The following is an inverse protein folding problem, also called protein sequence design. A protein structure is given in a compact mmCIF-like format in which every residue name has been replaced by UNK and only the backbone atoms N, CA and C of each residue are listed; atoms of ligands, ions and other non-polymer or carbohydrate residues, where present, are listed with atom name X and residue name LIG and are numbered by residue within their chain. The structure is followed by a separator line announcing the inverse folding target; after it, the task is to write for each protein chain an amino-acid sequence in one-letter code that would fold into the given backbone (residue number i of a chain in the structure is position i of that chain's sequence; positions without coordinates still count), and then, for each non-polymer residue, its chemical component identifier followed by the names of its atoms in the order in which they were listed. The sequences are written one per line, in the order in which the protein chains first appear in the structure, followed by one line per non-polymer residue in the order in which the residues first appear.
data_IF_376179661471
#
_entry.id   IF_376179661471
#
_cell.length_a   1.000
_cell.length_b   1.000
_cell.length_c   1.000
_cell.angle_alpha   90.00
_cell.angle_beta   90.00
_cell.angle_gamma   90.00
#
_symmetry.space_group_name_H-M   'P 1'
#
loop_
_entity.id
_entity.type
_entity.pdbx_description
1 polymer ?
#
# COMPACT_ATOMS: atom_id res chain seq x y z
N UNK A 1 -4.88 -12.75 -13.39
CA UNK A 1 -3.90 -11.56 -12.74
C UNK A 1 -2.41 -12.47 -13.36
N UNK A 2 -1.76 -11.31 -13.84
CA UNK A 2 -0.47 -11.79 -13.82
C UNK A 2 0.30 -11.40 -13.13
N UNK A 3 1.02 -11.90 -12.52
CA UNK A 3 2.14 -11.42 -11.49
C UNK A 3 2.70 -10.62 -11.57
N UNK A 4 3.77 -10.26 -12.71
CA UNK A 4 4.58 -9.72 -13.33
C UNK A 4 3.73 -8.31 -13.54
N UNK A 5 2.55 -8.23 -14.61
CA UNK A 5 2.36 -6.99 -14.49
C UNK A 5 2.08 -6.27 -13.34
N UNK A 6 1.14 -7.32 -12.36
CA UNK A 6 0.51 -6.40 -10.87
C UNK A 6 2.60 -5.62 -10.26
N UNK A 7 3.45 -6.61 -10.13
CA UNK A 7 4.72 -5.80 -9.89
C UNK A 7 5.17 -4.59 -10.36
N UNK A 8 4.82 -4.31 -11.49
CA UNK A 8 5.74 -3.29 -12.16
C UNK A 8 4.96 -2.02 -12.08
N UNK A 9 2.99 -2.14 -11.65
CA UNK A 9 2.96 -1.40 -11.59
C UNK A 9 2.89 -0.61 -10.20
N UNK A 10 2.81 -1.74 -9.26
CA UNK A 10 3.43 -1.05 -8.03
C UNK A 10 4.84 -0.90 -7.70
N UNK A 11 5.80 -1.10 -8.61
CA UNK A 11 7.20 -0.62 -8.35
C UNK A 11 7.07 1.10 -9.30
N UNK A 12 5.63 1.14 -10.17
CA UNK A 12 5.65 2.22 -10.91
C UNK A 12 5.65 3.54 -9.82
N UNK A 13 4.26 2.89 -9.40
CA UNK A 13 3.55 3.79 -8.06
C UNK A 13 4.75 4.12 -6.80
N UNK A 14 5.69 3.36 -6.33
CA UNK A 14 6.14 3.71 -5.20
C UNK A 14 7.57 4.22 -5.79
N UNK A 15 8.13 4.24 -7.15
CA UNK A 15 8.86 5.21 -7.66
C UNK A 15 8.47 6.52 -7.48
N UNK A 16 6.61 6.69 -8.39
CA UNK A 16 6.32 8.11 -8.25
C UNK A 16 6.20 8.47 -6.53
N UNK A 17 5.92 8.20 -5.54
CA UNK A 17 5.73 8.34 -4.23
C UNK A 17 7.68 8.88 -4.29
N UNK A 18 8.25 8.51 -4.55
CA UNK A 18 9.74 8.33 -4.01
C UNK A 18 9.91 9.98 -4.62
N UNK A 19 9.46 10.31 -5.91
CA UNK A 19 9.44 11.40 -6.87
C UNK A 19 9.16 12.37 -5.88
N UNK A 20 7.71 12.18 -5.97
CA UNK A 20 6.74 13.20 -5.48
C UNK A 20 7.24 13.99 -3.81
N UNK A 21 8.02 12.86 -3.22
CA UNK A 21 8.46 13.78 -1.67
C UNK A 21 9.96 13.55 -1.85
N UNK A 22 10.74 13.92 -2.90
CA UNK A 22 11.47 14.18 -3.30
C UNK A 22 12.47 15.68 -2.23
N UNK A 23 13.49 15.86 -1.30
CA UNK A 23 13.08 16.82 -0.57
C UNK A 23 13.83 18.28 -1.76
N UNK A 24 14.30 17.84 -2.69
CA UNK A 24 14.55 18.98 -3.83
C UNK A 24 13.75 19.25 -4.83
N UNK A 25 12.81 18.32 -5.21
CA UNK A 25 12.09 18.78 -6.38
C UNK A 25 10.86 17.89 -6.54
N UNK A 26 10.56 17.78 -5.33
CA UNK A 26 9.10 16.94 -4.87
C UNK A 26 8.31 17.90 -5.29
N UNK A 27 7.35 17.13 -4.96
CA UNK A 27 5.87 18.46 -5.22
C UNK A 27 5.45 18.89 -3.68
N UNK A 28 5.40 20.68 -3.52
CA UNK A 28 5.41 20.72 -2.35
C UNK A 28 3.88 20.72 -1.42
N UNK A 29 3.03 19.94 -2.23
CA UNK A 29 2.22 19.54 -1.09
C UNK A 29 2.52 18.25 -0.53
N UNK A 30 3.08 17.01 -1.06
CA UNK A 30 3.09 16.24 -0.83
C UNK A 30 4.39 16.25 0.27
N UNK A 31 5.54 17.06 0.06
CA UNK A 31 6.56 17.23 0.97
C UNK A 31 6.24 17.81 2.72
N UNK A 32 4.95 18.54 2.08
CA UNK A 32 4.60 19.34 3.48
C UNK A 32 3.96 18.11 4.73
N UNK A 33 3.42 16.88 3.64
CA UNK A 33 2.47 16.06 4.43
C UNK A 33 3.40 15.54 5.44
N UNK A 34 2.11 14.80 6.38
CA UNK A 34 3.16 13.78 7.75
C UNK A 34 1.86 12.68 8.35
N UNK A 35 2.15 12.11 9.20
CA UNK A 35 0.93 10.57 9.53
C UNK A 35 -0.19 11.65 9.88
N UNK A 36 -0.51 12.80 10.56
CA UNK A 36 -1.48 13.00 10.83
C UNK A 36 -2.28 13.55 9.98
N UNK A 37 -1.50 14.62 8.63
CA UNK A 37 -2.08 15.59 7.71
C UNK A 37 -2.87 13.85 6.75
N UNK A 38 -2.10 13.05 6.63
CA UNK A 38 -3.03 11.64 5.72
C UNK A 38 -3.86 11.05 6.21
N UNK A 39 -3.78 11.12 7.68
CA UNK A 39 -4.70 9.66 8.44
C UNK A 39 -6.48 10.04 8.03
N UNK A 40 -6.56 11.71 8.23
CA UNK A 40 -7.89 11.68 7.25
C UNK A 40 -8.75 11.20 6.24
N UNK A 41 -7.40 11.84 5.34
CA UNK A 41 -7.53 11.26 3.62
C UNK A 41 -7.70 9.39 3.58
N UNK A 42 -6.75 8.95 4.01
CA UNK A 42 -7.13 7.09 4.94
C UNK A 42 -8.89 6.88 4.93
N UNK A 43 -9.07 7.14 6.21
CA UNK A 43 -10.86 7.12 6.20
C UNK A 43 -11.65 7.63 5.29
N UNK A 44 -11.60 8.80 4.38
CA UNK A 44 -12.45 8.97 3.28
C UNK A 44 -12.09 8.42 2.33
N UNK A 45 -11.11 7.09 1.52
CA UNK A 45 -10.81 6.55 0.95
C UNK A 45 -11.44 5.34 0.96
N UNK A 46 -11.57 5.11 2.60
CA UNK A 46 -12.14 3.66 2.86
C UNK A 46 -13.91 3.71 2.51
N UNK A 47 -13.89 4.91 3.23
CA UNK A 47 -15.35 5.18 2.74
C UNK A 47 -16.13 5.36 1.93
N UNK A 48 -15.71 5.76 0.40
CA UNK A 48 -15.63 5.91 -1.14
C UNK A 48 -15.57 5.08 -1.51
N UNK A 49 -14.51 3.50 -1.21
CA UNK A 49 -14.57 2.32 -1.53
C UNK A 49 -16.19 1.54 -1.20
N UNK A 50 -16.33 1.51 0.19
CA UNK A 50 -17.62 1.54 0.79
C UNK A 50 -18.84 1.72 -0.18
N UNK A 51 -18.78 3.16 -0.20
CA UNK A 51 -19.91 3.66 -1.26
C UNK A 51 -19.84 2.95 -2.69
N UNK A 52 -18.80 2.91 -3.60
CA UNK A 52 -18.71 1.92 -4.59
C UNK A 52 -19.19 0.94 -4.93
N UNK A 53 -19.43 0.13 -3.56
CA UNK A 53 -19.89 -1.38 -3.33
C UNK A 53 -21.28 -1.04 -3.48
N UNK A 54 -21.20 -0.58 -2.68
CA UNK A 54 -22.87 -0.28 -2.38
C UNK A 54 -23.68 -0.21 -3.60
N UNK A 55 -22.91 0.78 -4.54
CA UNK A 55 -23.91 1.35 -5.70
C UNK A 55 -23.45 0.34 -7.02
N UNK A 56 -22.49 -0.80 -6.21
CA UNK A 56 -21.93 -1.82 -7.15
C UNK A 56 -21.48 -1.26 -8.64
N UNK A 57 -20.90 -0.11 -8.43
CA UNK A 57 -20.01 0.68 -9.61
C UNK A 57 -18.63 0.35 -9.31
N UNK A 58 -18.15 -0.89 -10.22
CA UNK A 58 -17.16 -1.34 -10.99
C UNK A 58 -16.11 -0.25 -11.24
N UNK A 59 -16.56 0.75 -11.83
CA UNK A 59 -15.86 1.92 -12.03
C UNK A 59 -14.80 2.96 -11.32
N UNK A 60 -15.76 3.15 -10.48
CA UNK A 60 -15.75 4.31 -9.37
C UNK A 60 -14.61 3.39 -8.20
N UNK A 61 -15.17 2.01 -7.91
CA UNK A 61 -14.13 0.75 -6.96
C UNK A 61 -12.93 0.24 -7.59
N UNK A 62 -12.91 0.40 -8.72
CA UNK A 62 -11.33 0.29 -9.01
C UNK A 62 -10.71 1.90 -8.74
N UNK A 63 -11.17 3.27 -9.06
CA UNK A 63 -10.30 4.08 -8.99
C UNK A 63 -10.19 4.29 -7.00
N UNK A 64 -11.37 4.25 -6.35
CA UNK A 64 -11.65 4.41 -4.54
C UNK A 64 -10.16 3.23 -4.05
N UNK A 65 -10.30 1.91 -5.12
CA UNK A 65 -9.22 0.97 -4.12
C UNK A 65 -7.51 1.61 -4.71
N UNK A 66 -7.30 2.22 -5.76
CA UNK A 66 -6.29 3.23 -6.28
C UNK A 66 -6.04 3.88 -5.38
N UNK A 67 -6.68 5.08 -5.01
CA UNK A 67 -6.26 5.70 -4.11
C UNK A 67 -6.44 5.24 -2.45
N UNK A 68 -7.00 4.67 -2.09
CA UNK A 68 -6.38 3.91 -0.81
C UNK A 68 -5.40 2.90 -0.73
N UNK A 69 -5.45 2.45 -1.95
CA UNK A 69 -3.59 2.34 -1.80
C UNK A 69 -2.89 3.18 -2.18
N UNK A 70 -2.86 4.16 -2.74
CA UNK A 70 -1.83 5.56 -2.55
C UNK A 70 -1.82 6.22 -1.12
N UNK A 71 -2.83 5.79 -0.36
CA UNK A 71 -2.73 6.38 0.89
C UNK A 71 -1.79 5.31 2.08
N UNK A 72 -1.91 4.42 1.66
CA UNK A 72 -0.79 2.55 2.05
C UNK A 72 0.43 3.24 1.68
N UNK A 73 0.88 3.69 0.12
CA UNK A 73 2.38 3.85 -0.21
C UNK A 73 2.81 5.24 0.57
N UNK A 74 1.86 6.57 1.22
CA UNK A 74 2.35 7.46 1.62
C UNK A 74 2.95 6.84 2.60
N UNK A 75 1.98 6.92 3.33
CA UNK A 75 2.14 6.05 4.74
C UNK A 75 3.61 5.02 4.93
N UNK A 76 3.92 4.10 3.82
CA UNK A 76 5.19 3.63 4.18
C UNK A 76 6.15 4.57 3.77
N UNK A 77 6.01 5.22 2.67
CA UNK A 77 7.14 6.56 2.07
C UNK A 77 7.73 7.12 3.66
N UNK A 78 6.62 7.75 4.31
CA UNK A 78 6.41 8.69 5.53
C UNK A 78 7.75 7.99 6.56
N UNK A 79 7.33 6.54 6.43
CA UNK A 79 7.54 5.77 7.05
C UNK A 79 9.13 5.51 7.19
N UNK A 80 9.56 4.98 6.23
CA UNK A 80 10.60 4.93 5.35
C UNK A 80 11.43 6.26 5.79
N UNK A 81 10.88 7.35 5.12
CA UNK A 81 12.10 8.46 5.89
C UNK A 81 12.75 9.05 6.77
N UNK A 82 11.87 8.75 8.01
CA UNK A 82 12.03 7.64 9.68
C UNK A 82 13.38 6.84 9.82
N UNK A 83 13.10 6.11 8.60
CA UNK A 83 14.12 4.77 9.25
C UNK A 83 12.85 3.54 10.17
N UNK A 84 11.89 3.96 9.48
CA UNK A 84 11.21 2.78 10.83
C UNK A 84 10.68 1.67 9.93
N UNK A 85 10.17 1.65 8.56
CA UNK A 85 10.16 0.76 8.05
C UNK A 85 9.30 0.88 6.36
N UNK A 86 9.57 -0.35 5.37
CA UNK A 86 9.69 0.34 4.08
C UNK A 86 8.18 -0.65 3.45
N UNK A 87 7.53 -0.24 1.94
CA UNK A 87 6.30 -0.69 1.78
C UNK A 87 6.28 -2.17 1.85
N UNK A 88 7.26 -2.98 1.62
CA UNK A 88 7.78 -4.41 1.54
C UNK A 88 7.42 -4.65 2.52
N UNK A 89 8.26 -4.06 3.96
CA UNK A 89 7.91 -4.83 5.44
C UNK A 89 6.40 -4.67 5.63
N UNK A 90 5.55 -3.87 4.99
CA UNK A 90 3.92 -3.76 5.21
C UNK A 90 3.51 -5.04 4.52
N UNK A 91 3.90 -5.11 3.05
CA UNK A 91 3.00 -6.34 2.18
C UNK A 91 3.86 -7.91 3.13
N UNK A 92 5.13 -7.92 3.79
CA UNK A 92 5.23 -9.28 4.37
C UNK A 92 5.08 -9.24 5.80
N UNK A 93 4.38 -8.02 6.44
CA UNK A 93 3.56 -8.15 7.74
C UNK A 93 2.14 -8.76 7.26
N UNK A 94 1.48 -8.99 6.34
CA UNK A 94 -0.10 -8.68 6.16
C UNK A 94 0.08 -10.32 5.25
N UNK A 95 1.14 -11.05 4.59
CA UNK A 95 1.28 -11.99 3.88
C UNK A 95 1.62 -12.81 5.00
N UNK A 96 2.40 -12.96 5.52
CA UNK A 96 2.22 -13.39 6.85
C UNK A 96 1.44 -14.00 7.91
N UNK A 97 0.81 -12.98 8.54
CA UNK A 97 -0.36 -12.77 9.16
C UNK A 97 -1.65 -13.79 8.30
N UNK A 98 -1.78 -13.89 7.34
CA UNK A 98 -2.55 -14.23 6.45
C UNK A 98 -2.07 -15.56 6.66
N UNK A 99 -1.18 -16.03 5.94
CA UNK A 99 -0.74 -17.44 5.82
C UNK A 99 -1.20 -18.13 6.96
N UNK A 100 -0.48 -17.48 8.05
CA UNK A 100 -0.56 -18.00 9.53
C UNK A 100 -1.97 -18.41 9.81
N UNK A 101 -2.73 -17.42 9.33
CA UNK A 101 -4.27 -17.45 10.22
C UNK A 101 -5.27 -18.24 8.98
N UNK A 102 -4.27 -18.89 7.84
CA UNK A 102 -5.40 -20.10 6.85
C UNK A 102 -4.53 -21.36 7.22
N UNK A 103 -3.96 -21.96 7.83
CA UNK A 103 -3.85 -23.52 8.02
C UNK A 103 -4.48 -24.34 7.12
N UNK A 104 -5.77 -24.00 7.40
CA UNK A 104 -6.70 -25.20 6.34
C UNK A 104 -6.05 -25.17 4.98
N UNK A 105 -5.63 -23.82 4.40
CA UNK A 105 -5.44 -23.53 2.79
C UNK A 105 -3.67 -24.09 2.95
N UNK A 106 -3.00 -23.80 3.60
CA UNK A 106 -1.41 -23.65 3.53
C UNK A 106 -0.65 -24.92 4.47
N UNK A 107 -1.27 -25.83 4.86
CA UNK A 107 -0.87 -26.46 6.06
C UNK A 107 -0.87 -26.00 7.06
N UNK A 108 0.60 -27.07 7.78
CA UNK A 108 1.42 -26.60 9.17
C UNK A 108 2.11 -25.57 8.79
N UNK A 109 2.17 -24.60 8.11
CA UNK A 109 3.26 -23.47 7.68
C UNK A 109 3.94 -23.73 6.80
N UNK A 110 4.26 -22.50 5.57
CA UNK A 110 5.09 -22.43 4.65
C UNK A 110 6.18 -21.68 4.81
N UNK A 111 7.46 -21.90 4.42
CA UNK A 111 8.80 -21.39 4.51
C UNK A 111 8.46 -19.91 4.37
N UNK A 112 9.49 -18.82 5.05
CA UNK A 112 8.99 -17.46 4.50
C UNK A 112 9.63 -17.30 3.64
N UNK A 113 9.15 -16.72 2.67
CA UNK A 113 9.37 -15.95 1.35
C UNK A 113 11.04 -14.93 1.56
N UNK A 114 12.22 -15.57 1.81
CA UNK A 114 13.26 -14.62 1.71
C UNK A 114 14.48 -15.47 3.11
N UNK A 115 14.14 -16.66 3.30
CA UNK A 115 15.03 -17.61 4.12
C UNK A 115 16.24 -18.32 3.16
N UNK A 116 16.93 -17.03 2.49
CA UNK A 116 18.35 -17.75 1.38
C UNK A 116 19.34 -16.99 2.44
N UNK A 117 20.24 -17.82 2.61
CA UNK A 117 21.63 -17.55 3.63
C UNK A 117 22.01 -16.60 4.23
#
# INVERSE_FOLDING_TARGET
MRTADSAEALTALLELMVRLRDPEQGCPWDRAQDFHSIASYTIEEAYEVRDAIERTDAGQLREELGDLLFQVVFHARLAEERGWFDFAAVARSIHAKLVRRHPHVFGAGPRPVGALE
#
